data_IF_334839171614
#
_entry.id   IF_334839171614
#
_cell.length_a   1.000
_cell.length_b   1.000
_cell.length_c   1.000
_cell.angle_alpha   90.00
_cell.angle_beta   90.00
_cell.angle_gamma   90.00
#
_symmetry.space_group_name_H-M   'P 1'
#
loop_
_entity.id
_entity.type
_entity.pdbx_description
1 polymer ?
#
# COMPACT_ATOMS: atom_id res chain seq x y z
N UNK A 1 -27.96 19.30 -14.49
CA UNK A 1 -27.07 19.92 -12.91
C UNK A 1 -26.84 18.79 -12.32
N UNK A 2 -25.84 19.24 -11.22
CA UNK A 2 -26.48 18.30 -10.29
C UNK A 2 -27.62 17.99 -9.42
N UNK A 3 -28.44 17.21 -9.12
CA UNK A 3 -29.68 17.29 -7.79
C UNK A 3 -29.20 16.88 -7.00
N UNK A 4 -30.25 16.71 -5.65
CA UNK A 4 -30.05 16.04 -4.85
C UNK A 4 -30.74 14.26 -4.85
N UNK A 5 -31.79 14.49 -5.95
CA UNK A 5 -32.64 12.99 -6.46
C UNK A 5 -31.73 12.25 -6.96
N UNK A 6 -30.38 12.59 -7.18
CA UNK A 6 -29.37 11.23 -7.31
C UNK A 6 -29.19 10.39 -6.92
N UNK A 7 -29.66 10.72 -5.11
CA UNK A 7 -29.63 9.25 -4.55
C UNK A 7 -30.45 9.79 -3.11
N UNK A 8 -30.49 8.71 -2.78
CA UNK A 8 -31.26 8.08 -1.34
C UNK A 8 -30.95 7.33 -0.38
N UNK A 9 -31.38 7.96 0.87
CA UNK A 9 -30.57 7.55 2.20
C UNK A 9 -31.27 5.78 2.17
N UNK A 10 -30.31 4.70 2.88
CA UNK A 10 -30.87 3.49 3.17
C UNK A 10 -30.68 2.91 4.21
N UNK A 11 -31.30 1.93 4.81
CA UNK A 11 -30.56 1.65 6.22
C UNK A 11 -29.70 0.96 6.23
N UNK A 12 -28.86 0.45 7.30
CA UNK A 12 -27.32 -0.11 7.38
C UNK A 12 -27.75 -0.50 8.68
N UNK A 13 -27.33 -1.82 8.64
CA UNK A 13 -26.86 -2.65 10.30
C UNK A 13 -25.40 -2.58 10.17
N UNK A 14 -24.79 -2.99 11.57
CA UNK A 14 -23.53 -3.44 11.85
C UNK A 14 -24.08 -4.57 12.46
N UNK A 15 -23.30 -6.11 12.15
CA UNK A 15 -23.76 -7.10 13.07
C UNK A 15 -22.38 -7.81 13.46
N UNK A 16 -22.28 -7.84 14.36
CA UNK A 16 -21.03 -9.02 15.17
C UNK A 16 -21.18 -10.70 15.08
N UNK A 17 -22.21 -11.05 14.55
CA UNK A 17 -22.91 -12.54 14.18
C UNK A 17 -22.36 -13.34 13.19
N UNK A 18 -21.40 -12.34 12.04
CA UNK A 18 -21.13 -12.78 10.77
C UNK A 18 -19.84 -12.47 10.82
N UNK A 19 -18.72 -13.27 10.33
CA UNK A 19 -17.63 -12.61 10.01
C UNK A 19 -17.55 -12.78 8.10
N UNK A 20 -17.20 -11.01 7.64
CA UNK A 20 -17.10 -11.01 6.05
C UNK A 20 -15.24 -11.28 5.74
N UNK A 21 -15.00 -11.14 4.30
CA UNK A 21 -13.95 -11.62 3.93
C UNK A 21 -13.04 -10.30 3.39
N UNK A 22 -12.01 -10.25 3.19
CA UNK A 22 -11.36 -9.46 1.77
C UNK A 22 -10.80 -9.85 0.78
N UNK A 23 -10.91 -9.13 -0.31
CA UNK A 23 -9.97 -9.36 -1.44
C UNK A 23 -9.24 -8.26 -1.85
N UNK A 24 -7.88 -8.97 -1.97
CA UNK A 24 -6.82 -7.58 -2.41
C UNK A 24 -6.39 -7.69 -4.03
N UNK A 25 -5.94 -7.23 -4.96
CA UNK A 25 -5.07 -7.41 -6.24
C UNK A 25 -4.00 -8.26 -5.82
N UNK A 26 -3.95 -9.40 -6.18
CA UNK A 26 -2.88 -10.58 -6.52
C UNK A 26 -1.88 -9.63 -6.76
N UNK A 27 -1.42 -8.63 -7.85
CA UNK A 27 -0.17 -8.02 -8.09
C UNK A 27 -0.05 -6.76 -7.73
N UNK A 28 1.14 -5.99 -7.24
CA UNK A 28 0.84 -4.39 -6.85
C UNK A 28 0.00 -4.24 -5.34
N UNK A 29 -0.35 -2.87 -5.17
CA UNK A 29 -0.99 -2.55 -4.09
C UNK A 29 -2.08 -2.09 -4.65
N UNK A 30 -3.09 -1.97 -3.17
CA UNK A 30 -4.42 -1.50 -3.87
C UNK A 30 -4.47 -0.26 -3.60
N UNK A 31 -3.18 0.43 -3.12
CA UNK A 31 -3.45 1.97 -2.52
C UNK A 31 -2.37 2.62 -3.99
N UNK A 32 -2.77 3.63 -4.80
CA UNK A 32 -2.03 4.03 -5.71
C UNK A 32 -1.98 5.47 -5.27
N UNK A 33 -2.07 5.76 -3.75
CA UNK A 33 -2.08 7.65 -4.00
C UNK A 33 -0.77 8.19 -3.61
N UNK A 34 0.45 7.13 -3.62
CA UNK A 34 1.95 7.72 -3.76
C UNK A 34 2.69 7.08 -5.24
N UNK A 35 1.96 6.80 -5.85
CA UNK A 35 2.08 6.37 -7.64
C UNK A 35 0.95 6.63 -8.11
N UNK A 36 0.14 7.43 -8.69
CA UNK A 36 -0.61 7.93 -9.08
C UNK A 36 0.13 7.88 -10.68
N UNK A 37 1.10 8.16 -11.11
CA UNK A 37 1.54 7.89 -12.41
C UNK A 37 1.58 6.43 -13.22
N UNK A 38 1.39 5.65 -12.49
CA UNK A 38 1.18 4.17 -12.47
C UNK A 38 -0.18 3.95 -12.38
N UNK A 39 -1.18 4.34 -12.05
CA UNK A 39 -2.98 4.59 -11.94
C UNK A 39 -3.14 4.44 -13.39
N UNK A 40 -4.38 3.95 -13.58
CA UNK A 40 -4.73 3.80 -15.36
C UNK A 40 -6.40 3.71 -15.07
N UNK A 41 -7.10 4.07 -16.05
CA UNK A 41 -8.49 4.14 -15.82
C UNK A 41 -8.99 2.82 -16.41
N UNK A 42 -8.15 2.07 -17.32
CA UNK A 42 -7.91 0.98 -18.03
C UNK A 42 -7.87 -0.26 -17.41
N UNK A 43 -7.06 -0.07 -16.62
CA UNK A 43 -5.90 -1.34 -15.82
C UNK A 43 -6.39 -2.92 -15.72
N UNK A 44 -6.25 -3.52 -15.89
CA UNK A 44 -6.63 -5.01 -15.45
C UNK A 44 -5.55 -5.39 -14.20
N UNK A 45 -6.83 -6.44 -13.45
CA UNK A 45 -5.91 -6.79 -11.98
C UNK A 45 -6.79 -7.65 -11.67
N UNK A 46 -5.68 -8.70 -11.29
CA UNK A 46 -6.60 -10.24 -10.07
C UNK A 46 -6.67 -9.99 -9.15
N UNK A 47 -7.44 -10.90 -8.39
CA UNK A 47 -7.89 -10.68 -7.51
C UNK A 47 -7.81 -11.84 -6.55
N UNK A 48 -6.87 -11.78 -5.36
CA UNK A 48 -6.76 -12.95 -4.49
C UNK A 48 -7.74 -12.84 -2.79
N UNK A 49 -7.96 -14.00 -2.65
CA UNK A 49 -8.24 -13.80 -0.82
C UNK A 49 -6.82 -13.72 -0.11
N UNK A 50 -7.06 -12.38 0.64
CA UNK A 50 -5.87 -11.67 1.56
C UNK A 50 -6.77 -10.54 2.39
N UNK A 51 -5.76 -9.84 3.58
CA UNK A 51 -6.16 -8.81 3.97
C UNK A 51 -5.33 -7.56 3.48
N UNK A 52 -6.68 -6.45 3.39
CA UNK A 52 -5.50 -5.55 2.38
C UNK A 52 -4.34 -4.94 3.72
N UNK A 53 -3.28 -4.13 3.08
CA UNK A 53 -2.54 -3.69 4.23
C UNK A 53 -2.82 -2.07 4.87
N UNK A 54 -2.44 -1.92 5.20
CA UNK A 54 -2.17 -0.60 5.71
C UNK A 54 -2.25 0.57 4.70
N UNK A 55 -2.85 1.92 4.85
CA UNK A 55 -2.51 3.04 4.38
C UNK A 55 -1.09 3.60 3.26
N UNK A 56 -0.52 3.29 4.75
CA UNK A 56 1.41 4.19 4.33
C UNK A 56 2.44 2.68 4.58
N UNK A 57 1.59 1.73 4.67
CA UNK A 57 2.37 0.21 4.42
C UNK A 57 3.37 0.49 3.56
N UNK A 58 4.86 -0.06 3.87
CA UNK A 58 5.72 0.19 2.90
C UNK A 58 5.88 -0.32 1.25
N UNK A 59 5.21 -1.27 0.92
CA UNK A 59 4.64 -1.22 -0.57
C UNK A 59 4.16 -0.63 -1.00
N UNK A 60 2.87 0.37 -0.12
CA UNK A 60 2.34 1.35 -1.37
C UNK A 60 3.32 2.70 -1.54
N UNK A 61 4.60 2.75 -0.86
CA UNK A 61 5.56 3.62 -0.65
C UNK A 61 6.92 3.52 -1.46
N UNK A 62 7.18 2.77 -2.03
CA UNK A 62 8.30 2.21 -2.43
C UNK A 62 9.22 2.92 -2.51
N UNK A 63 8.97 4.20 -4.16
CA UNK A 63 10.11 5.24 -3.86
C UNK A 63 10.69 5.74 -2.61
N UNK A 64 9.93 5.79 -1.39
CA UNK A 64 10.55 6.26 0.25
C UNK A 64 12.01 5.04 0.12
N UNK A 65 11.65 4.05 0.04
CA UNK A 65 12.87 2.98 0.49
C UNK A 65 13.61 2.27 -0.54
N UNK A 66 13.08 3.20 -1.93
CA UNK A 66 14.36 2.75 -3.10
C UNK A 66 15.32 3.58 -3.69
N UNK A 67 14.77 4.88 -2.94
CA UNK A 67 16.14 6.25 -3.49
C UNK A 67 17.28 6.62 -2.49
N UNK A 68 17.97 5.24 -1.91
CA UNK A 68 19.49 5.70 -0.97
C UNK A 68 20.20 6.77 -1.75
N UNK A 69 20.35 7.61 -2.66
CA UNK A 69 21.35 8.41 -2.97
C UNK A 69 22.19 8.82 -1.83
N UNK A 70 23.17 7.78 -1.05
CA UNK A 70 24.03 7.99 0.03
C UNK A 70 25.34 7.59 -0.55
N UNK A 71 26.20 8.31 -1.02
CA UNK A 71 27.36 7.71 -1.62
C UNK A 71 28.18 6.32 -0.68
N UNK A 72 28.55 5.72 -1.10
CA UNK A 72 28.71 4.58 -1.06
C UNK A 72 30.25 4.48 -0.45
N UNK A 73 30.78 5.85 -0.56
CA UNK A 73 32.19 5.72 0.30
C UNK A 73 32.21 5.86 1.62
N UNK A 74 31.15 5.65 2.44
CA UNK A 74 31.26 6.20 3.76
C UNK A 74 31.40 4.99 4.53
N UNK A 75 31.67 3.48 3.93
CA UNK A 75 31.66 2.51 4.68
C UNK A 75 33.46 2.41 4.66
N UNK A 76 33.88 3.14 4.14
CA UNK A 76 35.60 2.68 3.93
C UNK A 76 36.27 4.47 5.31
N UNK A 77 35.23 4.79 5.77
CA UNK A 77 35.70 6.19 6.68
C UNK A 77 35.55 5.85 8.19
N UNK A 78 35.35 4.67 8.42
CA UNK A 78 35.26 4.33 9.86
C UNK A 78 36.00 3.20 10.63
N UNK A 79 37.00 3.35 10.95
CA UNK A 79 37.34 2.51 11.97
C UNK A 79 37.27 1.05 12.21
N UNK A 80 38.14 0.57 12.11
CA UNK A 80 38.13 -1.35 13.53
C UNK A 80 37.01 -1.21 13.62
N UNK A 81 36.04 -2.24 13.24
CA UNK A 81 34.52 -2.72 13.33
C UNK A 81 34.64 -4.35 14.39
N UNK A 82 35.19 -4.52 15.59
CA UNK A 82 34.56 -5.55 16.14
C UNK A 82 34.08 -6.37 16.39
N UNK A 83 33.58 -6.95 15.27
CA UNK A 83 31.94 -8.25 15.86
C UNK A 83 32.52 -8.99 16.71
N UNK A 84 31.83 -9.22 18.28
CA UNK A 84 32.37 -10.41 19.01
C UNK A 84 30.94 -11.08 19.10
N UNK A 85 29.65 -10.93 18.17
CA UNK A 85 28.58 -11.21 17.97
C UNK A 85 28.14 -12.14 17.18
N UNK A 86 28.69 -12.62 16.37
CA UNK A 86 28.47 -13.45 15.23
C UNK A 86 27.92 -15.20 15.87
#
# INVERSE_FOLDING_TARGET
GYLPSHYERVQMLLSDRFLGFYMVPAQGSWNYNFMGVRHDSTMKYELQLSNPKEFYHENHRIAHFSNFSTIEDSEYAGADREDHFS
#
